data_IF_442553894700
#
_entry.id   IF_442553894700
#
_cell.length_a   1.000
_cell.length_b   1.000
_cell.length_c   1.000
_cell.angle_alpha   90.00
_cell.angle_beta   90.00
_cell.angle_gamma   90.00
#
_symmetry.space_group_name_H-M   'P 1'
#
loop_
_entity.id
_entity.type
_entity.pdbx_description
1 polymer ?
#
# COMPACT_ATOMS: atom_id res chain seq x y z
N UNK A 1 -26.42 -15.40 7.97
CA UNK A 1 -27.20 -15.47 9.44
C UNK A 1 -27.04 -14.87 10.41
N UNK A 2 -25.46 -13.71 10.85
CA UNK A 2 -25.32 -13.35 12.05
C UNK A 2 -25.67 -11.72 11.95
N UNK A 3 -26.15 -11.48 10.96
CA UNK A 3 -26.83 -9.53 10.79
C UNK A 3 -28.12 -9.79 11.39
N UNK A 4 -29.37 -10.95 11.23
CA UNK A 4 -30.70 -11.22 12.00
C UNK A 4 -30.66 -11.22 13.29
N UNK A 5 -29.81 -11.60 13.69
CA UNK A 5 -29.45 -12.18 15.45
C UNK A 5 -29.00 -10.50 16.04
N UNK A 6 -28.57 -9.91 15.73
CA UNK A 6 -28.13 -8.57 16.06
C UNK A 6 -29.33 -7.44 16.21
N UNK A 7 -30.39 -7.81 15.01
CA UNK A 7 -31.40 -6.81 15.46
C UNK A 7 -32.40 -6.99 16.15
N UNK A 8 -32.44 -8.25 16.44
CA UNK A 8 -33.35 -8.86 16.85
C UNK A 8 -33.54 -8.62 18.71
N UNK A 9 -31.97 -8.40 19.04
CA UNK A 9 -31.77 -8.28 20.53
C UNK A 9 -31.89 -6.44 20.59
N UNK A 10 -31.13 -5.80 19.81
CA UNK A 10 -31.29 -4.35 19.59
C UNK A 10 -33.31 -3.97 20.01
N UNK A 11 -33.80 -4.32 19.44
CA UNK A 11 -35.68 -3.97 19.39
C UNK A 11 -36.05 -4.51 20.97
N UNK A 12 -35.24 -5.49 20.99
CA UNK A 12 -35.89 -6.17 22.52
C UNK A 12 -35.29 -5.17 23.73
N UNK A 13 -33.76 -5.07 23.77
CA UNK A 13 -33.61 -4.09 25.02
C UNK A 13 -34.36 -2.45 24.50
N UNK A 14 -34.32 -1.69 22.92
CA UNK A 14 -35.11 -0.30 23.06
C UNK A 14 -36.49 -0.74 23.30
N UNK A 15 -37.57 -1.66 23.28
CA UNK A 15 -38.63 -2.12 24.35
C UNK A 15 -38.71 -2.32 25.92
N UNK A 16 -37.26 -2.61 26.49
CA UNK A 16 -37.35 -2.85 27.85
C UNK A 16 -36.75 -1.49 27.73
N UNK A 17 -36.09 -0.47 27.52
CA UNK A 17 -36.15 0.40 28.10
C UNK A 17 -37.39 1.78 27.54
N UNK A 18 -38.04 1.65 26.81
CA UNK A 18 -39.50 2.23 26.98
C UNK A 18 -40.37 2.04 28.02
N UNK A 19 -40.55 0.55 27.87
CA UNK A 19 -41.28 0.23 28.99
C UNK A 19 -41.02 0.98 30.65
N UNK A 20 -39.36 0.90 30.72
CA UNK A 20 -38.64 1.38 32.21
C UNK A 20 -39.50 2.86 32.16
N UNK A 21 -39.01 3.78 31.07
CA UNK A 21 -39.48 4.74 31.04
C UNK A 21 -40.81 5.07 31.60
N UNK A 22 -41.14 4.38 30.27
CA UNK A 22 -42.55 5.04 30.71
C UNK A 22 -43.37 4.70 32.17
N UNK A 23 -43.11 3.35 33.02
CA UNK A 23 -43.17 3.07 34.26
C UNK A 23 -43.14 4.26 35.09
N UNK A 24 -41.54 4.49 35.06
CA UNK A 24 -41.52 6.14 36.19
C UNK A 24 -42.10 6.85 35.87
N UNK A 25 -42.54 7.44 34.37
CA UNK A 25 -43.63 8.02 34.11
C UNK A 25 -45.06 8.15 34.73
N UNK A 26 -45.65 7.08 34.96
CA UNK A 26 -46.49 6.77 35.20
C UNK A 26 -46.69 6.67 37.14
N UNK A 27 -45.44 6.16 37.40
CA UNK A 27 -45.44 6.06 38.67
C UNK A 27 -45.31 7.40 39.59
N UNK A 28 -44.65 8.56 38.99
CA UNK A 28 -44.46 9.75 39.36
C UNK A 28 -45.75 10.06 39.20
N UNK A 29 -46.79 10.30 38.27
CA UNK A 29 -47.88 10.57 38.69
C UNK A 29 -49.00 9.80 39.30
N UNK A 30 -48.69 9.01 39.41
CA UNK A 30 -49.68 8.15 40.37
C UNK A 30 -49.56 8.52 41.81
N UNK A 31 -48.25 8.73 42.17
CA UNK A 31 -47.63 9.30 43.33
C UNK A 31 -47.90 10.63 43.75
N UNK A 32 -47.43 11.61 43.16
CA UNK A 32 -48.40 12.63 42.43
C UNK A 32 -49.59 13.16 43.14
N UNK A 33 -50.55 12.25 42.06
CA UNK A 33 -51.83 11.87 42.37
C UNK A 33 -52.11 11.85 43.59
N UNK A 34 -52.05 10.93 44.15
CA UNK A 34 -52.51 10.28 45.81
C UNK A 34 -52.23 11.22 46.57
N UNK A 35 -50.79 12.28 46.65
CA UNK A 35 -50.50 13.14 47.54
C UNK A 35 -51.61 14.27 47.33
N UNK A 36 -52.24 14.46 46.05
CA UNK A 36 -52.85 15.27 45.37
C UNK A 36 -54.20 15.15 46.86
N UNK A 37 -54.90 13.80 46.04
CA UNK A 37 -55.72 13.33 47.52
C UNK A 37 -55.91 13.56 48.90
N UNK A 38 -54.81 13.39 48.79
CA UNK A 38 -54.88 14.22 50.70
C UNK A 38 -55.05 15.67 50.78
N UNK A 39 -55.40 16.54 49.65
CA UNK A 39 -55.41 17.60 50.36
C UNK A 39 -57.12 17.88 49.28
N UNK A 40 -57.51 17.22 49.01
CA UNK A 40 -59.03 17.16 48.13
C UNK A 40 -58.51 17.70 46.47
N UNK A 41 -57.27 17.71 46.11
CA UNK A 41 -57.17 18.58 44.59
C UNK A 41 -56.19 17.72 43.84
N UNK A 42 -57.08 16.64 43.49
CA UNK A 42 -56.41 15.50 42.87
C UNK A 42 -55.79 16.10 41.42
N UNK A 43 -56.57 16.87 40.69
CA UNK A 43 -55.73 17.68 39.40
C UNK A 43 -54.79 18.19 39.69
N UNK A 44 -53.98 19.06 40.84
CA UNK A 44 -53.25 19.60 40.48
C UNK A 44 -51.74 18.63 41.17
N UNK A 45 -52.19 17.80 41.83
CA UNK A 45 -51.24 16.53 42.08
C UNK A 45 -50.82 15.98 40.65
N UNK A 46 -52.19 15.58 39.94
CA UNK A 46 -51.36 14.86 38.72
C UNK A 46 -50.70 16.08 37.57
N UNK A 47 -51.01 17.58 37.44
CA UNK A 47 -50.47 18.59 36.89
C UNK A 47 -48.51 18.62 37.32
N UNK A 48 -48.55 18.56 39.03
CA UNK A 48 -47.41 18.64 39.77
C UNK A 48 -47.35 17.58 39.02
N UNK A 49 -47.09 16.45 39.36
CA UNK A 49 -46.46 14.93 38.76
C UNK A 49 -45.82 15.13 37.31
N UNK A 50 -46.78 15.35 36.51
CA UNK A 50 -46.25 15.63 34.87
C UNK A 50 -45.10 16.86 34.91
N UNK A 51 -45.18 17.42 35.43
CA UNK A 51 -44.12 19.25 35.41
C UNK A 51 -42.80 18.36 36.31
N UNK A 52 -42.66 17.72 36.87
CA UNK A 52 -41.60 17.03 37.56
C UNK A 52 -41.06 16.04 36.89
N UNK A 53 -41.50 15.36 36.13
CA UNK A 53 -41.46 14.10 35.09
C UNK A 53 -40.81 14.70 34.17
N UNK A 54 -41.37 15.87 33.05
CA UNK A 54 -40.65 16.90 32.23
C UNK A 54 -39.59 17.23 33.21
N UNK A 55 -39.18 17.96 33.87
CA UNK A 55 -38.02 18.43 34.42
C UNK A 55 -36.85 17.03 34.62
N UNK A 56 -37.13 16.35 35.04
CA UNK A 56 -36.59 15.08 35.26
C UNK A 56 -35.90 14.38 33.74
N UNK A 57 -36.90 14.60 32.79
CA UNK A 57 -36.61 14.01 31.58
C UNK A 57 -35.82 15.01 30.40
N UNK A 58 -35.89 16.38 30.50
CA UNK A 58 -34.81 17.26 30.38
C UNK A 58 -33.77 17.52 30.90
N UNK A 59 -33.72 17.00 32.55
CA UNK A 59 -32.12 17.01 32.89
C UNK A 59 -31.22 15.88 32.62
N UNK A 60 -31.44 15.09 31.95
CA UNK A 60 -31.19 13.61 31.21
C UNK A 60 -30.75 13.93 29.78
N UNK A 61 -31.61 14.44 29.20
CA UNK A 61 -31.17 14.62 27.77
C UNK A 61 -30.10 16.14 27.73
N UNK A 62 -30.24 16.70 28.85
CA UNK A 62 -29.10 17.48 29.42
C UNK A 62 -27.43 17.11 29.68
N UNK A 63 -27.78 15.83 30.64
CA UNK A 63 -26.59 15.14 30.66
C UNK A 63 -26.02 14.09 29.10
N UNK A 64 -27.01 13.83 28.30
CA UNK A 64 -26.46 13.09 27.28
C UNK A 64 -26.03 14.19 25.93
N UNK A 65 -26.19 15.34 26.17
CA UNK A 65 -26.23 16.58 25.26
C UNK A 65 -24.70 16.95 25.82
N UNK A 66 -24.23 16.85 27.16
CA UNK A 66 -22.71 17.54 27.74
C UNK A 66 -22.08 16.55 27.24
N UNK A 67 -22.39 15.27 27.77
CA UNK A 67 -21.35 14.34 27.36
C UNK A 67 -20.84 13.80 25.66
N UNK A 68 -22.43 14.08 24.85
CA UNK A 68 -21.90 14.05 23.55
C UNK A 68 -21.13 15.31 23.01
N UNK A 69 -20.78 16.40 23.60
CA UNK A 69 -19.62 17.76 23.37
C UNK A 69 -18.14 17.56 24.13
N UNK A 70 -18.43 16.59 24.61
CA UNK A 70 -16.97 15.95 25.88
C UNK A 70 -17.10 16.68 26.76
N UNK A 71 -18.42 16.60 27.60
CA UNK A 71 -18.64 17.53 28.68
C UNK A 71 -18.96 16.66 30.32
N UNK A 72 -18.42 15.77 30.34
CA UNK A 72 -19.01 14.81 31.58
C UNK A 72 -18.60 13.07 31.28
N UNK A 73 -19.04 12.39 32.10
CA UNK A 73 -19.41 11.07 32.07
C UNK A 73 -20.21 10.68 31.46
N UNK A 74 -20.02 9.06 30.80
CA UNK A 74 -21.30 8.26 30.11
C UNK A 74 -22.37 8.22 31.24
N UNK A 75 -23.52 8.91 30.69
CA UNK A 75 -25.16 8.82 31.56
C UNK A 75 -25.28 7.15 31.89
N UNK A 76 -25.67 7.09 32.93
CA UNK A 76 -25.39 5.79 33.61
C UNK A 76 -26.61 5.35 33.81
N UNK A 77 -27.73 5.61 33.09
CA UNK A 77 -29.60 5.72 33.33
C UNK A 77 -30.06 4.45 32.77
N UNK A 78 -30.69 3.83 33.29
CA UNK A 78 -31.30 2.30 32.95
C UNK A 78 -32.68 2.66 32.10
N UNK A 79 -32.88 4.14 31.46
CA UNK A 79 -33.96 4.30 30.87
C UNK A 79 -33.54 4.86 28.87
N UNK A 80 -34.00 4.99 28.42
CA UNK A 80 -34.15 5.73 27.07
C UNK A 80 -32.63 6.11 26.39
N UNK A 81 -31.96 6.80 27.66
CA UNK A 81 -31.38 7.97 27.68
C UNK A 81 -29.95 6.97 27.83
N UNK A 82 -30.21 6.65 28.17
CA UNK A 82 -28.93 5.04 28.89
C UNK A 82 -28.79 4.41 27.54
N UNK A 83 -29.85 3.97 27.17
CA UNK A 83 -29.75 3.07 26.07
C UNK A 83 -28.33 3.74 24.94
N UNK A 84 -29.28 4.60 24.62
CA UNK A 84 -28.92 5.39 23.31
C UNK A 84 -27.82 6.00 23.66
N UNK A 85 -27.03 5.77 24.79
CA UNK A 85 -25.60 6.31 25.41
C UNK A 85 -24.81 5.16 24.73
N UNK A 86 -25.41 3.94 25.29
CA UNK A 86 -24.27 2.66 25.37
C UNK A 86 -24.42 2.27 23.47
N UNK A 87 -25.57 2.27 22.89
CA UNK A 87 -25.45 2.39 21.38
C UNK A 87 -24.34 3.36 20.56
N UNK A 88 -24.44 4.76 21.14
CA UNK A 88 -23.05 5.81 20.41
C UNK A 88 -21.96 5.06 21.39
N UNK A 89 -21.60 4.84 22.42
CA UNK A 89 -20.22 4.42 22.89
C UNK A 89 -19.80 3.24 21.68
N UNK A 90 -21.02 1.89 21.84
CA UNK A 90 -20.64 0.69 20.99
C UNK A 90 -20.07 1.24 19.42
N UNK A 91 -20.94 2.32 18.77
CA UNK A 91 -20.49 2.35 17.82
C UNK A 91 -19.39 2.98 17.67
N UNK A 92 -19.19 4.35 18.68
CA UNK A 92 -17.62 4.42 18.37
C UNK A 92 -16.42 3.37 18.42
N UNK A 93 -16.51 2.64 19.16
CA UNK A 93 -15.78 1.87 19.94
C UNK A 93 -15.56 0.70 18.46
N UNK A 94 -16.50 0.79 17.97
CA UNK A 94 -16.34 0.18 16.49
C UNK A 94 -15.71 0.77 15.57
N UNK A 95 -16.01 1.79 15.38
CA UNK A 95 -15.77 2.88 14.32
C UNK A 95 -13.83 3.09 14.54
N UNK A 96 -13.65 3.29 15.90
CA UNK A 96 -11.93 3.62 15.81
C UNK A 96 -11.46 2.11 16.33
N UNK A 97 -11.64 0.79 16.50
CA UNK A 97 -11.28 -0.67 16.11
C UNK A 97 -11.03 -0.40 14.51
N UNK A 98 -12.03 -0.34 13.62
CA UNK A 98 -11.98 -0.35 12.05
C UNK A 98 -10.21 0.98 11.61
N UNK A 99 -10.61 2.01 12.44
CA UNK A 99 -9.71 2.77 11.78
C UNK A 99 -8.38 2.84 12.61
N UNK A 100 -8.25 2.12 13.65
CA UNK A 100 -6.99 1.80 13.89
C UNK A 100 -6.39 0.38 13.44
N UNK A 101 -7.21 -0.74 12.69
CA UNK A 101 -6.82 -1.76 12.15
C UNK A 101 -6.43 -1.35 10.33
N UNK A 102 -7.42 -0.40 9.65
CA UNK A 102 -6.94 0.24 8.85
C UNK A 102 -5.33 0.96 8.87
N UNK A 103 -5.01 1.93 9.34
CA UNK A 103 -3.88 2.74 9.98
C UNK A 103 -2.95 1.42 10.36
N UNK A 104 -2.80 0.36 10.49
CA UNK A 104 -2.24 -0.62 11.19
C UNK A 104 -1.86 -1.50 9.37
N UNK A 105 -2.42 -1.56 8.73
CA UNK A 105 -2.26 -2.28 7.62
C UNK A 105 -1.71 -1.24 6.96
N UNK A 106 -1.99 0.04 6.38
CA UNK A 106 -1.50 1.23 5.74
C UNK A 106 -0.03 1.12 6.23
N UNK A 107 0.21 1.30 7.46
CA UNK A 107 1.56 1.13 8.28
C UNK A 107 2.83 -0.20 7.90
N UNK A 108 1.96 -1.54 7.87
CA UNK A 108 2.64 -2.37 7.00
C UNK A 108 2.70 -2.40 5.67
N UNK A 109 2.29 -1.69 4.90
CA UNK A 109 2.36 -1.63 3.68
C UNK A 109 3.23 -0.72 3.36
N UNK A 110 3.59 0.29 3.92
CA UNK A 110 4.47 1.60 3.65
C UNK A 110 6.08 0.92 4.50
N UNK A 111 6.07 -0.12 5.65
CA UNK A 111 7.24 -0.84 5.75
C UNK A 111 7.29 -1.67 5.08
N UNK A 112 6.79 -2.70 4.45
CA UNK A 112 6.98 -3.15 3.09
C UNK A 112 7.44 -2.22 2.14
N UNK A 113 7.37 -1.27 1.85
CA UNK A 113 7.69 -0.54 0.88
C UNK A 113 9.23 -0.07 0.86
N UNK A 114 9.19 0.43 2.30
CA UNK A 114 10.66 0.64 2.98
C UNK A 114 11.96 -0.51 2.80
N UNK A 115 11.22 -1.69 3.07
CA UNK A 115 11.84 -2.82 3.22
C UNK A 115 12.53 -3.53 1.49
N UNK A 116 12.13 -2.75 0.60
CA UNK A 116 12.69 -3.40 -0.57
C UNK A 116 13.88 -2.55 -1.10
N UNK A 117 14.83 -3.80 -2.35
CA UNK A 117 15.64 -3.40 -2.51
C UNK A 117 16.16 -2.15 -3.57
N UNK A 118 14.71 -2.25 -4.32
CA UNK A 118 14.46 -1.81 -5.01
C UNK A 118 13.90 -0.12 -4.88
N UNK A 119 14.39 0.81 -5.61
CA UNK A 119 14.06 2.40 -5.60
C UNK A 119 12.50 2.24 -5.89
N UNK A 120 11.65 2.82 -5.19
CA UNK A 120 10.43 3.22 -5.54
C UNK A 120 9.95 4.37 -5.22
N UNK A 121 8.57 5.39 -6.55
CA UNK A 121 9.26 6.44 -5.95
C UNK A 121 7.53 6.33 -7.04
N UNK A 122 7.09 7.86 -6.42
CA UNK A 122 5.46 8.26 -6.24
C UNK A 122 5.36 9.82 -6.80
N UNK A 123 5.26 9.84 -8.59
CA UNK A 123 4.82 11.55 -8.82
C UNK A 123 3.99 11.52 -8.97
N UNK A 124 3.43 13.04 -9.71
CA UNK A 124 1.61 13.49 -9.42
C UNK A 124 1.81 13.54 -10.95
N UNK A 125 0.86 13.87 -11.71
CA UNK A 125 0.68 15.03 -12.84
C UNK A 125 1.66 15.50 -13.51
N UNK A 126 1.90 16.42 -12.62
CA UNK A 126 2.97 17.17 -12.91
C UNK A 126 4.56 16.64 -13.20
N UNK A 127 4.46 15.21 -12.55
CA UNK A 127 5.74 14.63 -12.81
C UNK A 127 6.94 14.94 -11.02
N UNK A 128 6.19 16.09 -9.98
CA UNK A 128 6.65 16.20 -9.18
C UNK A 128 6.54 15.54 -8.14
N UNK A 129 7.85 14.73 -7.49
CA UNK A 129 7.74 13.44 -6.06
C UNK A 129 6.91 13.85 -5.26
N UNK A 130 5.51 12.93 -4.78
CA UNK A 130 5.03 13.07 -3.69
C UNK A 130 5.43 11.91 -2.63
N UNK A 131 6.10 10.91 -3.20
CA UNK A 131 6.86 9.70 -1.80
C UNK A 131 7.89 8.68 -2.64
N UNK A 132 9.34 8.39 -1.71
CA UNK A 132 9.79 7.69 -2.08
C UNK A 132 10.65 6.79 -1.14
N UNK A 133 11.02 5.76 -1.18
CA UNK A 133 11.28 4.87 -0.58
C UNK A 133 13.20 4.62 -0.28
N UNK A 134 13.31 4.41 1.24
CA UNK A 134 15.23 4.36 1.53
C UNK A 134 15.96 3.37 0.55
N UNK A 135 15.40 2.88 -0.41
CA UNK A 135 16.18 2.49 -1.51
C UNK A 135 16.10 3.57 -2.63
N UNK A 136 15.30 4.02 -2.88
CA UNK A 136 15.58 5.53 -3.86
C UNK A 136 16.59 6.62 -3.62
N UNK A 137 16.85 6.78 -2.25
CA UNK A 137 17.78 7.60 -1.70
C UNK A 137 19.20 6.82 -1.89
N UNK A 138 19.06 5.76 -1.80
CA UNK A 138 20.61 5.28 -1.83
C UNK A 138 20.69 4.95 -3.78
N UNK A 139 19.79 4.91 -4.29
CA UNK A 139 20.18 4.48 -5.63
C UNK A 139 20.49 5.93 -6.55
N UNK A 140 19.84 6.69 -5.78
CA UNK A 140 19.23 8.04 -6.91
C UNK A 140 20.04 9.25 -6.47
N UNK A 141 20.25 8.87 -4.86
CA UNK A 141 21.11 9.57 -4.07
C UNK A 141 20.05 11.06 -3.79
N UNK A 142 18.87 10.48 -3.75
CA UNK A 142 17.97 11.11 -2.80
C UNK A 142 17.51 11.62 -1.41
N UNK A 143 16.96 13.34 -1.48
CA UNK A 143 17.14 13.30 0.17
C UNK A 143 15.92 14.00 -0.14
N UNK A 144 14.97 13.33 1.52
CA UNK A 144 13.70 13.58 1.75
C UNK A 144 13.51 15.13 2.11
N UNK A 145 14.29 15.59 2.92
CA UNK A 145 14.28 17.37 3.09
C UNK A 145 14.32 18.17 2.39
N UNK A 146 14.56 18.18 0.74
CA UNK A 146 15.22 19.04 0.00
C UNK A 146 14.26 18.47 -1.33
N UNK A 147 14.28 17.07 -1.82
CA UNK A 147 14.30 16.57 -3.31
C UNK A 147 12.42 16.17 -2.78
N UNK A 148 11.82 16.29 -2.04
CA UNK A 148 10.48 16.26 -1.90
C UNK A 148 9.48 17.06 -2.96
N UNK A 149 8.59 17.06 -3.55
CA UNK A 149 8.20 17.53 -4.12
C UNK A 149 8.92 18.77 -5.62
N UNK A 150 10.18 18.19 -5.65
CA UNK A 150 10.75 18.23 -6.97
C UNK A 150 10.47 17.57 -7.93
N UNK A 151 10.44 18.50 -9.56
CA UNK A 151 10.54 17.44 -10.56
C UNK A 151 10.99 16.26 -10.71
N UNK A 152 10.70 15.06 -11.44
CA UNK A 152 11.98 14.19 -10.84
C UNK A 152 12.99 14.34 -12.18
N UNK A 153 12.88 15.01 -13.11
CA UNK A 153 13.82 15.17 -14.44
C UNK A 153 15.36 16.48 -13.70
N UNK A 154 14.25 17.19 -12.63
CA UNK A 154 15.44 17.89 -12.32
C UNK A 154 17.02 17.28 -11.79
N UNK A 155 16.25 15.81 -11.15
CA UNK A 155 17.16 15.20 -10.11
C UNK A 155 17.88 14.06 -11.22
N UNK A 156 16.98 13.44 -12.29
CA UNK A 156 17.48 12.32 -13.04
C UNK A 156 17.58 13.20 -14.30
N UNK A 157 18.99 13.89 -14.60
CA UNK A 157 19.02 15.25 -16.08
C UNK A 157 19.44 14.17 -17.08
N UNK A 158 19.70 12.25 -16.91
CA UNK A 158 20.33 11.88 -18.23
C UNK A 158 19.13 12.25 -19.17
N UNK A 159 19.58 12.41 -20.46
CA UNK A 159 18.72 13.03 -21.78
C UNK A 159 18.06 11.45 -21.96
N UNK A 160 18.66 10.53 -22.29
CA UNK A 160 17.56 9.50 -22.05
C UNK A 160 16.47 9.37 -21.65
N UNK A 161 16.49 9.36 -19.88
CA UNK A 161 15.36 9.48 -19.07
C UNK A 161 14.11 10.40 -19.10
N UNK A 162 14.89 11.85 -20.17
CA UNK A 162 13.85 12.91 -19.94
C UNK A 162 12.96 12.81 -21.41
N UNK A 163 13.82 12.21 -22.14
CA UNK A 163 12.67 11.46 -23.30
C UNK A 163 11.98 10.95 -23.27
N UNK A 164 12.43 10.08 -22.50
CA UNK A 164 11.59 8.67 -21.84
C UNK A 164 10.31 9.18 -21.66
N UNK A 165 10.37 10.19 -19.78
CA UNK A 165 9.62 10.28 -19.36
C UNK A 165 8.36 11.24 -19.95
N UNK A 166 9.07 11.94 -20.64
CA UNK A 166 8.00 12.83 -21.77
C UNK A 166 7.20 12.32 -22.73
N UNK A 167 7.97 11.06 -23.18
CA UNK A 167 7.12 10.62 -24.70
C UNK A 167 5.80 9.92 -23.96
N UNK A 168 5.94 9.53 -22.63
CA UNK A 168 4.61 9.08 -21.80
C UNK A 168 4.47 7.11 -22.09
N UNK A 169 5.09 6.77 -23.49
CA UNK A 169 5.10 5.45 -23.61
C UNK A 169 6.18 4.58 -22.58
N UNK A 170 5.59 3.63 -21.71
CA UNK A 170 6.88 3.13 -21.01
C UNK A 170 6.74 1.36 -20.96
N UNK A 171 6.25 1.30 -21.92
CA UNK A 171 6.29 -0.37 -22.80
C UNK A 171 8.18 -0.86 -22.48
N UNK A 172 8.73 0.20 -22.70
CA UNK A 172 9.97 -0.37 -22.33
C UNK A 172 10.41 0.16 -20.60
N UNK A 173 11.76 -0.44 -20.29
CA UNK A 173 12.66 0.06 -19.17
C UNK A 173 13.83 0.66 -20.23
N UNK A 174 14.48 1.15 -19.28
CA UNK A 174 15.64 2.36 -19.39
C UNK A 174 16.85 1.87 -18.53
N UNK A 175 18.01 1.44 -18.90
CA UNK A 175 19.07 1.65 -18.18
C UNK A 175 20.12 2.67 -18.06
N UNK A 176 20.54 3.65 -16.95
CA UNK A 176 21.56 4.30 -17.30
C UNK A 176 22.24 4.33 -15.61
N UNK A 177 23.23 5.21 -15.77
CA UNK A 177 24.26 5.16 -14.55
C UNK A 177 23.42 6.16 -13.39
N UNK A 178 23.78 5.83 -12.63
CA UNK A 178 22.80 6.23 -11.06
C UNK A 178 23.88 7.75 -10.98
N UNK A 179 22.69 8.68 -10.77
CA UNK A 179 23.38 10.40 -11.10
C UNK A 179 24.16 10.47 -9.70
N UNK A 180 23.94 9.73 -8.93
CA UNK A 180 24.74 9.84 -7.59
C UNK A 180 26.07 9.05 -7.33
N UNK A 181 26.26 7.40 -7.97
CA UNK A 181 27.20 6.78 -8.11
C UNK A 181 27.44 6.61 -9.79
N UNK A 182 28.38 6.55 -10.32
CA UNK A 182 29.06 6.51 -11.20
C UNK A 182 28.88 5.31 -11.87
N UNK A 183 29.67 4.23 -10.32
CA UNK A 183 29.56 2.88 -10.32
C UNK A 183 28.76 1.82 -10.40
N UNK A 184 27.10 2.70 -10.05
CA UNK A 184 25.92 1.96 -10.05
C UNK A 184 25.40 2.14 -11.51
N UNK A 185 24.55 1.01 -11.81
CA UNK A 185 24.02 0.79 -13.09
C UNK A 185 22.47 0.69 -12.80
N UNK A 186 21.45 1.44 -13.07
CA UNK A 186 20.36 1.44 -12.68
C UNK A 186 19.48 1.11 -13.66
N UNK A 187 18.01 0.21 -13.78
CA UNK A 187 17.49 -0.19 -14.67
C UNK A 187 16.18 0.52 -14.04
N UNK A 188 15.32 1.82 -15.38
CA UNK A 188 13.96 2.51 -14.44
C UNK A 188 12.71 2.05 -15.18
N UNK A 189 11.59 1.71 -14.47
CA UNK A 189 10.68 1.43 -15.29
C UNK A 189 9.48 2.54 -14.71
N UNK A 190 8.84 3.02 -15.54
CA UNK A 190 7.90 4.27 -14.73
C UNK A 190 6.69 3.24 -15.58
N UNK A 191 5.26 3.42 -14.64
CA UNK A 191 4.05 2.58 -14.34
C UNK A 191 3.09 3.97 -14.27
N UNK A 192 1.37 4.12 -15.15
CA UNK A 192 0.48 4.68 -14.78
C UNK A 192 0.16 4.03 -13.42
N UNK A 193 -0.35 4.70 -12.20
CA UNK A 193 -0.72 4.57 -10.70
C UNK A 193 -1.90 5.59 -10.10
N UNK A 194 -2.96 5.02 -10.16
CA UNK A 194 -3.82 5.72 -9.33
C UNK A 194 -4.57 6.39 -10.43
N UNK A 195 -5.11 7.74 -9.96
CA UNK A 195 -5.64 8.70 -10.67
C UNK A 195 -4.48 9.68 -11.23
N UNK A 196 -4.40 9.71 -11.97
CA UNK A 196 -2.95 10.51 -12.79
C UNK A 196 -1.55 10.84 -11.95
N UNK A 197 -1.32 9.61 -11.47
CA UNK A 197 0.03 9.29 -10.95
C UNK A 197 0.79 8.35 -11.98
N UNK A 198 1.94 8.53 -11.45
CA UNK A 198 3.35 7.36 -11.96
C UNK A 198 3.81 6.86 -10.92
N UNK A 199 4.22 5.78 -10.63
CA UNK A 199 4.98 4.91 -10.08
C UNK A 199 6.42 4.91 -11.01
N UNK A 200 8.11 5.28 -10.06
CA UNK A 200 9.04 4.62 -10.90
C UNK A 200 9.67 3.66 -9.92
N UNK A 201 9.88 2.67 -10.82
CA UNK A 201 10.51 1.84 -9.93
C UNK A 201 12.19 1.65 -10.83
N UNK A 202 13.29 1.90 -9.85
CA UNK A 202 14.64 1.73 -9.86
C UNK A 202 15.02 0.57 -9.72
N UNK A 203 16.05 -0.26 -9.97
CA UNK A 203 16.45 -1.17 -9.75
C UNK A 203 18.12 -1.34 -9.89
N UNK A 204 18.99 -1.78 -8.94
CA UNK A 204 20.28 -2.04 -9.33
C UNK A 204 20.49 -2.97 -10.33
N UNK A 205 21.16 -3.01 -11.10
CA UNK A 205 21.35 -3.77 -12.46
C UNK A 205 22.76 -3.98 -12.80
N UNK A 206 23.65 -3.75 -11.80
CA UNK A 206 25.44 -3.09 -12.02
C UNK A 206 25.85 -5.06 -11.87
N UNK A 207 25.63 -5.89 -10.84
CA UNK A 207 26.16 -7.25 -11.06
C UNK A 207 25.63 -7.78 -12.03
N UNK A 208 24.31 -8.03 -12.41
CA UNK A 208 23.98 -8.45 -13.46
C UNK A 208 24.73 -7.69 -15.12
N UNK A 209 24.62 -6.82 -15.21
CA UNK A 209 25.09 -6.37 -16.40
C UNK A 209 26.80 -6.63 -16.67
N UNK A 210 27.84 -6.53 -14.97
CA UNK A 210 28.89 -7.00 -15.17
C UNK A 210 29.02 -8.86 -15.57
N UNK A 211 28.39 -9.57 -14.96
CA UNK A 211 28.20 -11.06 -15.59
C UNK A 211 27.91 -11.14 -16.74
N UNK A 212 27.18 -10.37 -17.21
CA UNK A 212 26.64 -10.63 -18.74
C UNK A 212 27.98 -10.16 -19.05
N UNK A 213 28.69 -8.98 -19.17
CA UNK A 213 30.07 -8.25 -19.83
C UNK A 213 30.98 -9.14 -19.74
N UNK A 214 31.49 -9.54 -18.30
CA UNK A 214 32.33 -11.46 -18.43
C UNK A 214 32.30 -12.56 -19.49
N UNK A 215 30.75 -12.84 -19.17
CA UNK A 215 30.02 -13.81 -20.21
C UNK A 215 30.56 -13.55 -21.81
N UNK A 216 30.43 -12.39 -22.32
CA UNK A 216 30.74 -11.99 -23.83
C UNK A 216 31.69 -11.57 -23.78
N UNK A 217 32.63 -11.45 -23.26
CA UNK A 217 34.18 -10.94 -23.40
C UNK A 217 34.81 -12.75 -23.02
N UNK A 218 33.93 -13.64 -21.93
CA UNK A 218 34.82 -14.79 -22.07
C UNK A 218 34.63 -15.60 -23.50
N UNK A 219 33.46 -15.72 -24.26
CA UNK A 219 32.75 -16.17 -25.45
C UNK A 219 33.95 -15.54 -26.19
N UNK A 220 34.14 -14.07 -26.34
CA UNK A 220 34.72 -13.46 -27.65
C UNK A 220 36.63 -14.02 -27.10
N UNK A 221 36.87 -13.74 -26.23
CA UNK A 221 38.54 -14.43 -25.74
C UNK A 221 38.18 -15.68 -26.33
N UNK A 222 37.48 -16.84 -25.71
CA UNK A 222 37.68 -18.20 -26.57
C UNK A 222 37.58 -18.17 -27.74
N UNK A 223 36.54 -17.71 -28.35
CA UNK A 223 36.79 -17.96 -29.79
C UNK A 223 37.94 -16.88 -30.23
N UNK A 224 38.84 -16.30 -29.98
CA UNK A 224 40.33 -15.78 -30.60
C UNK A 224 41.01 -16.70 -30.23
N UNK A 225 41.19 -17.56 -28.99
CA UNK A 225 42.14 -18.18 -28.72
C UNK A 225 41.77 -20.14 -29.52
N UNK A 226 40.14 -20.28 -30.15
CA UNK A 226 40.50 -21.45 -30.87
C UNK A 226 40.68 -21.26 -32.12
N UNK A 227 40.45 -19.76 -32.41
CA UNK A 227 40.54 -19.37 -33.90
C UNK A 227 42.06 -19.88 -34.37
N UNK A 228 43.26 -19.28 -33.98
CA UNK A 228 44.67 -19.54 -33.80
C UNK A 228 44.86 -20.98 -34.22
N UNK A 229 44.67 -22.05 -33.02
CA UNK A 229 45.30 -23.14 -33.74
C UNK A 229 44.62 -23.58 -34.81
N UNK A 230 43.35 -23.56 -34.83
CA UNK A 230 42.15 -24.14 -35.64
C UNK A 230 42.71 -23.65 -37.33
N UNK A 231 43.22 -21.96 -37.56
CA UNK A 231 44.19 -21.99 -38.75
C UNK A 231 45.17 -22.77 -39.01
N UNK A 232 46.01 -22.75 -37.82
CA UNK A 232 47.39 -23.61 -38.41
C UNK A 232 47.21 -25.07 -38.76
N UNK A 233 45.68 -26.03 -37.90
CA UNK A 233 45.65 -26.76 -38.51
C UNK A 233 44.44 -27.14 -39.27
N UNK A 234 43.97 -25.78 -40.09
CA UNK A 234 43.58 -25.70 -41.60
C UNK A 234 44.87 -25.89 -42.43
N UNK A 235 45.71 -24.93 -42.28
CA UNK A 235 46.70 -24.96 -43.06
C UNK A 235 47.66 -26.33 -43.56
N UNK A 236 47.82 -27.05 -42.20
CA UNK A 236 48.09 -28.25 -42.50
C UNK A 236 47.51 -29.52 -43.29
N UNK A 237 46.19 -29.40 -42.97
CA UNK A 237 45.45 -30.14 -43.88
C UNK A 237 44.94 -29.78 -45.19
N UNK A 238 45.64 -28.62 -45.73
CA UNK A 238 45.29 -27.86 -47.00
C UNK A 238 46.31 -28.98 -47.49
N UNK A 239 47.79 -28.49 -46.94
CA UNK A 239 48.74 -28.84 -47.57
C UNK A 239 49.04 -30.60 -47.54
N UNK A 240 48.30 -31.62 -47.20
CA UNK A 240 47.70 -32.87 -47.08
C UNK A 240 46.65 -32.96 -48.11
N UNK A 241 45.84 -32.02 -48.73
CA UNK A 241 45.23 -32.51 -49.37
C UNK A 241 45.76 -32.37 -50.96
N UNK A 242 46.64 -31.41 -50.80
CA UNK A 242 47.35 -31.18 -52.19
C UNK A 242 48.51 -32.81 -52.33
N UNK A 243 48.97 -33.25 -51.49
CA UNK A 243 49.76 -34.63 -52.01
C UNK A 243 49.06 -35.91 -51.93
N UNK A 244 49.95 -36.23 -52.66
CA UNK A 244 49.74 -37.94 -53.41
C UNK A 244 49.23 -39.14 -52.21
N UNK A 245 48.21 -38.82 -51.39
CA UNK A 245 48.09 -39.77 -50.72
C UNK A 245 46.85 -41.24 -51.22
N UNK A 246 47.19 -42.47 -50.12
CA UNK A 246 46.20 -43.34 -50.35
C UNK A 246 44.99 -42.80 -49.85
N UNK A 247 43.59 -43.31 -51.20
CA UNK A 247 42.89 -42.67 -50.85
C UNK A 247 41.77 -43.17 -49.96
N UNK A 248 42.21 -43.80 -48.49
CA UNK A 248 41.81 -43.92 -47.38
C UNK A 248 42.03 -42.60 -46.33
N UNK A 249 43.39 -42.70 -46.57
CA UNK A 249 43.91 -41.37 -46.03
C UNK A 249 43.13 -39.83 -46.36
N UNK A 250 42.88 -39.76 -47.76
CA UNK A 250 42.71 -38.53 -48.30
C UNK A 250 40.91 -38.34 -47.91
N UNK A 251 40.12 -39.59 -47.44
CA UNK A 251 38.90 -39.43 -47.26
C UNK A 251 39.28 -38.53 -45.79
N UNK A 252 39.84 -39.51 -44.64
CA UNK A 252 39.84 -38.97 -43.42
C UNK A 252 40.27 -37.18 -43.66
N UNK A 253 41.18 -37.13 -44.24
CA UNK A 253 41.93 -35.45 -44.31
C UNK A 253 40.34 -34.49 -44.60
N UNK A 254 39.72 -34.84 -45.51
CA UNK A 254 39.06 -33.98 -45.94
C UNK A 254 37.68 -33.96 -44.76
N UNK A 255 37.88 -35.11 -44.25
CA UNK A 255 36.65 -34.81 -43.06
C UNK A 255 36.90 -34.18 -42.03
N UNK A 256 38.46 -34.34 -41.66
CA UNK A 256 38.60 -33.24 -40.63
C UNK A 256 38.72 -32.08 -41.04
N UNK A 257 39.01 -31.65 -42.20
CA UNK A 257 38.52 -30.09 -42.49
C UNK A 257 37.61 -30.06 -42.56
N UNK A 258 36.36 -30.59 -42.99
CA UNK A 258 34.90 -30.68 -42.82
C UNK A 258 34.78 -29.65 -41.49
N UNK A 259 35.01 -30.84 -40.47
CA UNK A 259 34.96 -30.54 -39.27
C UNK A 259 35.60 -29.52 -38.49
N UNK A 260 36.43 -29.14 -38.89
CA UNK A 260 37.24 -28.18 -38.37
C UNK A 260 36.92 -26.79 -39.00
N UNK A 261 35.99 -26.76 -39.93
CA UNK A 261 35.25 -25.47 -40.68
C UNK A 261 34.26 -25.17 -39.94
N UNK A 262 33.45 -26.32 -39.32
CA UNK A 262 32.45 -26.39 -38.21
C UNK A 262 32.40 -25.49 -37.07
N UNK A 263 33.66 -25.54 -36.68
CA UNK A 263 33.99 -25.07 -35.57
C UNK A 263 34.34 -23.32 -35.26
#
# INVERSE_FOLDING_TARGET
>A
MFVRSQTTGNIILQQIAWQRELSRITIIIALATAAGMSFEQPFWGAFMGLVVSQVLMLKRLNELYRWSNNQGSVPQDSGLVGYSADVLVRRERLLNKKINKQGKQLKRIAEGIESLKDGVLIVNHAGCMTSFNRASCHLLGLRADTDMGQHITNLIRAPRFVSYFKQADYSDVIELESPHRSNITVQIQVAKFGIKQKIIVVRDVTERQRVEKMRQTFIADVSHELRTPLTVINGYLEMLEDADLNPGISRAIKQMSTQNERM
#
